data_IF_732684688878
#
_entry.id   IF_732684688878
#
_cell.length_a   1.000
_cell.length_b   1.000
_cell.length_c   1.000
_cell.angle_alpha   90.00
_cell.angle_beta   90.00
_cell.angle_gamma   90.00
#
_symmetry.space_group_name_H-M   'P 1'
#
loop_
_entity.id
_entity.type
_entity.pdbx_description
1 polymer ?
#
# COMPACT_ATOMS: atom_id res chain seq x y z
N UNK A 1 5.79 5.18 -4.12
CA UNK A 1 5.15 6.14 -3.49
C UNK A 1 3.31 6.10 -4.00
N UNK A 2 2.44 5.61 -2.50
CA UNK A 2 1.78 5.51 -2.65
C UNK A 2 0.85 6.40 -1.60
N UNK A 3 -0.26 7.14 -1.88
CA UNK A 3 -0.70 8.30 -0.82
C UNK A 3 -2.76 7.02 -1.26
N UNK A 4 -3.40 6.83 0.00
CA UNK A 4 -4.64 6.07 0.26
C UNK A 4 -5.32 7.08 0.31
N UNK A 5 -6.35 7.42 -0.71
CA UNK A 5 -7.31 8.71 -0.55
C UNK A 5 -8.98 8.40 0.14
N UNK A 6 -9.15 6.87 -0.20
CA UNK A 6 -10.25 6.47 0.34
C UNK A 6 -10.23 4.75 0.70
N UNK A 7 -11.42 3.63 1.11
CA UNK A 7 -10.91 2.50 0.88
C UNK A 7 -10.44 1.78 2.12
N UNK A 8 -9.93 0.74 2.30
CA UNK A 8 -9.21 0.27 3.39
C UNK A 8 -8.53 -1.15 2.73
N UNK A 9 -7.17 -1.44 3.12
CA UNK A 9 -6.72 -2.63 3.04
C UNK A 9 -5.27 -2.71 3.51
N UNK A 10 -4.90 -4.41 3.78
CA UNK A 10 -3.47 -4.04 4.46
C UNK A 10 -2.42 -4.54 3.52
N UNK A 11 -1.19 -3.93 3.60
CA UNK A 11 0.28 -4.69 2.46
C UNK A 11 0.71 -5.37 3.30
N UNK A 12 1.21 -6.28 3.12
CA UNK A 12 2.17 -7.33 4.14
C UNK A 12 3.44 -7.83 3.01
N UNK A 13 4.58 -7.72 3.78
CA UNK A 13 6.04 -7.54 2.97
C UNK A 13 6.34 -9.06 2.85
N UNK A 14 7.33 -9.30 2.48
CA UNK A 14 8.14 -10.78 2.73
C UNK A 14 8.09 -11.19 3.40
N UNK A 15 8.91 -10.33 4.33
CA UNK A 15 8.96 -11.33 6.06
C UNK A 15 7.51 -11.06 6.74
N UNK A 16 6.51 -10.78 6.92
CA UNK A 16 5.06 -11.15 6.87
C UNK A 16 4.73 -9.89 7.95
N UNK A 17 5.37 -8.78 7.41
CA UNK A 17 5.00 -7.33 8.26
C UNK A 17 3.71 -6.82 8.14
N UNK A 18 2.72 -6.55 8.52
CA UNK A 18 1.64 -5.98 7.77
C UNK A 18 1.18 -4.64 8.16
N UNK A 19 0.99 -4.16 7.27
CA UNK A 19 0.41 -2.42 7.82
C UNK A 19 -0.67 -2.14 7.35
N UNK A 20 -1.79 -1.62 7.96
CA UNK A 20 -3.12 -1.20 7.51
C UNK A 20 -2.83 0.51 6.89
N UNK A 21 -3.76 -0.09 5.46
CA UNK A 21 -4.06 1.26 4.46
C UNK A 21 -5.70 2.38 4.41
N UNK A 22 -5.31 3.43 5.16
CA UNK A 22 -6.20 3.80 5.63
C UNK A 22 -6.54 5.27 4.92
N UNK A 23 -6.89 6.23 4.61
CA UNK A 23 -6.94 7.31 4.07
C UNK A 23 -6.57 8.00 5.02
N UNK A 24 -5.16 8.91 4.39
CA UNK A 24 -3.87 9.39 4.52
C UNK A 24 -2.81 8.45 4.89
N UNK A 25 -2.87 7.15 4.80
CA UNK A 25 -1.98 6.37 4.71
C UNK A 25 -1.04 6.26 3.30
N UNK A 26 0.59 6.90 3.56
CA UNK A 26 1.52 6.90 3.17
C UNK A 26 1.99 5.41 2.97
N UNK A 27 2.71 4.89 2.02
CA UNK A 27 3.89 3.90 1.53
C UNK A 27 4.95 4.39 0.27
N UNK A 28 5.88 3.41 0.61
CA UNK A 28 7.12 3.92 -0.07
C UNK A 28 7.67 2.37 -0.42
N UNK A 29 7.90 1.98 -1.65
CA UNK A 29 7.89 0.31 -2.18
C UNK A 29 9.45 0.69 -2.74
N UNK A 30 10.42 0.24 -2.09
CA UNK A 30 11.73 0.10 -2.94
C UNK A 30 11.68 -0.74 -4.08
N UNK A 31 12.93 -0.45 -5.20
CA UNK A 31 13.01 -1.30 -6.23
C UNK A 31 13.15 -2.57 -5.72
N UNK A 32 12.79 -3.53 -6.34
CA UNK A 32 12.74 -5.08 -6.06
C UNK A 32 11.73 -5.25 -4.80
N UNK A 33 11.24 -4.33 -4.49
CA UNK A 33 10.11 -4.69 -3.17
C UNK A 33 9.23 -5.71 -3.36
N UNK A 34 8.53 -6.63 -2.69
CA UNK A 34 7.43 -7.44 -3.20
C UNK A 34 6.76 -7.74 -1.83
N UNK A 35 5.23 -8.26 -1.86
CA UNK A 35 4.73 -8.57 -0.92
C UNK A 35 2.89 -8.24 -1.31
N UNK A 36 2.22 -8.48 -0.30
CA UNK A 36 0.64 -9.09 -0.76
C UNK A 36 0.07 -7.94 -0.24
N UNK A 37 -1.35 -7.71 -1.06
CA UNK A 37 -1.92 -6.88 -0.78
C UNK A 37 -3.31 -7.34 -0.54
N UNK A 38 -4.07 -7.33 0.66
CA UNK A 38 -5.49 -8.13 0.93
C UNK A 38 -6.31 -6.21 0.96
N UNK A 39 -7.26 -5.97 0.22
CA UNK A 39 -8.17 -5.16 -0.27
C UNK A 39 -9.51 -5.08 0.49
N UNK A 40 -9.91 -4.88 1.34
CA UNK A 40 -11.23 -5.27 2.37
C UNK A 40 -12.33 -4.09 1.30
N UNK A 41 -11.91 -2.92 1.31
CA UNK A 41 -12.99 -2.10 0.96
C UNK A 41 -12.12 -1.29 -0.24
N UNK A 42 -13.08 -0.67 -1.34
CA UNK A 42 -12.76 -0.54 -2.71
C UNK A 42 -11.67 0.75 -2.16
N UNK A 43 -10.23 0.42 -2.65
CA UNK A 43 -9.67 1.70 -2.31
C UNK A 43 -8.94 2.56 -3.37
N UNK A 44 -9.15 4.05 -3.56
CA UNK A 44 -8.47 4.95 -3.92
C UNK A 44 -7.31 5.66 -3.51
N UNK A 45 -6.54 5.37 -4.79
CA UNK A 45 -5.18 5.70 -4.06
C UNK A 45 -3.91 7.03 -5.22
N UNK A 46 -3.47 7.58 -4.68
CA UNK A 46 -2.88 8.33 -5.68
C UNK A 46 -1.20 7.72 -5.61
N UNK A 47 -0.75 7.59 -6.69
CA UNK A 47 0.59 7.04 -6.75
C UNK A 47 1.82 7.66 -8.00
N UNK A 48 3.30 7.63 -7.22
CA UNK A 48 3.68 7.94 -8.44
C UNK A 48 5.20 6.90 -8.40
N UNK A 49 5.53 6.43 -9.37
CA UNK A 49 6.56 5.20 -9.39
C UNK A 49 8.18 6.14 -10.66
N UNK A 50 8.67 6.03 -9.89
CA UNK A 50 9.95 6.65 -10.41
C UNK A 50 10.97 5.36 -11.13
N UNK A 51 11.45 5.66 -12.35
CA UNK A 51 12.31 4.60 -12.74
C UNK A 51 13.53 4.92 -12.25
#
# INVERSE_FOLDING_TARGET
>A
MATTISGKGVITDADGNGQSLLPGSVVTLPKGWSGRWDITETQRKVYVIVV
#
